data_IF_728396839013
#
_entry.id   IF_728396839013
#
_cell.length_a   1.000
_cell.length_b   1.000
_cell.length_c   1.000
_cell.angle_alpha   90.00
_cell.angle_beta   90.00
_cell.angle_gamma   90.00
#
_symmetry.space_group_name_H-M   'P 1'
#
loop_
_entity.id
_entity.type
_entity.pdbx_description
1 polymer ?
#
# COMPACT_ATOMS: atom_id res chain seq x y z
N UNK A 1 -19.68 1.08 -11.32
CA UNK A 1 -18.47 2.21 -10.36
C UNK A 1 -18.18 3.54 -11.02
N UNK A 2 -18.71 4.74 -10.13
CA UNK A 2 -18.31 5.57 -10.06
C UNK A 2 -16.35 5.98 -9.70
N UNK A 3 -15.93 6.95 -10.91
CA UNK A 3 -15.21 7.44 -10.87
C UNK A 3 -14.92 8.70 -9.66
N UNK A 4 -14.14 9.16 -8.43
CA UNK A 4 -13.78 10.67 -8.04
C UNK A 4 -12.51 10.57 -8.87
N UNK A 5 -12.43 11.95 -9.49
CA UNK A 5 -11.24 12.71 -10.37
C UNK A 5 -10.72 13.73 -9.33
N UNK A 6 -9.63 13.18 -8.51
CA UNK A 6 -9.14 14.44 -7.60
C UNK A 6 -8.30 15.22 -7.98
N UNK A 7 -8.13 16.51 -7.54
CA UNK A 7 -7.85 17.36 -7.92
C UNK A 7 -7.09 18.43 -7.00
N UNK A 8 -6.00 18.73 -7.03
CA UNK A 8 -5.61 19.75 -5.71
C UNK A 8 -5.77 20.80 -5.65
N UNK A 9 -5.87 21.86 -4.29
CA UNK A 9 -6.43 23.37 -4.47
C UNK A 9 -4.82 24.11 -4.33
N UNK A 10 -4.31 24.49 -5.19
CA UNK A 10 -2.61 25.55 -4.79
C UNK A 10 -3.45 26.62 -4.63
N UNK A 11 -4.19 27.24 -5.06
CA UNK A 11 -4.65 28.74 -4.99
C UNK A 11 -3.89 29.41 -6.23
N UNK A 12 -3.27 29.00 -7.58
CA UNK A 12 -2.56 29.53 -8.74
C UNK A 12 -3.55 29.71 -9.84
N UNK A 13 -3.38 29.99 -10.48
CA UNK A 13 -3.91 29.71 -12.15
C UNK A 13 -4.10 28.74 -12.79
N UNK A 14 -2.82 27.55 -12.44
CA UNK A 14 -2.72 26.32 -12.47
C UNK A 14 -4.17 25.29 -12.27
N UNK A 15 -5.03 26.18 -10.99
CA UNK A 15 -6.23 25.65 -10.66
C UNK A 15 -7.67 25.50 -11.53
N UNK A 16 -7.41 26.66 -12.49
CA UNK A 16 -8.56 26.55 -13.73
C UNK A 16 -8.08 25.74 -14.71
N UNK A 17 -6.74 25.47 -15.42
CA UNK A 17 -6.77 24.67 -16.44
C UNK A 17 -6.83 23.09 -15.55
N UNK A 18 -5.99 22.87 -14.28
CA UNK A 18 -6.53 21.64 -13.91
C UNK A 18 -8.64 21.56 -13.52
N UNK A 19 -9.06 22.03 -13.58
CA UNK A 19 -10.42 21.76 -13.46
C UNK A 19 -11.04 22.00 -14.98
N UNK A 20 -10.62 22.76 -15.85
CA UNK A 20 -10.76 22.49 -17.30
C UNK A 20 -10.53 20.97 -17.56
N UNK A 21 -9.42 20.53 -17.75
CA UNK A 21 -9.23 18.82 -17.78
C UNK A 21 -9.64 17.92 -17.06
N UNK A 22 -10.49 18.33 -15.87
CA UNK A 22 -10.73 17.31 -15.11
C UNK A 22 -12.31 16.99 -15.48
N UNK A 23 -12.95 18.49 -16.37
CA UNK A 23 -14.25 18.11 -16.37
C UNK A 23 -13.93 16.99 -17.68
N UNK A 24 -13.10 17.57 -18.88
CA UNK A 24 -13.21 16.67 -20.05
C UNK A 24 -12.78 15.33 -19.78
N UNK A 25 -12.03 14.69 -18.96
CA UNK A 25 -11.76 13.52 -18.10
C UNK A 25 -12.97 12.67 -17.79
N UNK A 26 -13.78 13.73 -17.02
CA UNK A 26 -14.97 13.32 -16.52
C UNK A 26 -16.20 12.88 -17.49
N UNK A 27 -16.26 13.83 -18.52
CA UNK A 27 -17.05 13.63 -20.11
C UNK A 27 -16.66 12.43 -20.75
N UNK A 28 -15.61 12.62 -21.22
CA UNK A 28 -14.65 11.17 -22.10
C UNK A 28 -15.14 10.16 -20.96
N UNK A 29 -15.18 9.14 -19.68
CA UNK A 29 -15.49 8.59 -18.76
C UNK A 29 -17.10 8.69 -19.16
N UNK A 30 -17.52 9.41 -19.06
CA UNK A 30 -19.28 9.66 -19.02
C UNK A 30 -19.99 9.36 -17.54
N UNK A 31 -19.20 9.41 -16.76
CA UNK A 31 -19.01 8.96 -15.29
C UNK A 31 -18.68 10.18 -14.83
N UNK A 32 -18.72 9.53 -13.41
CA UNK A 32 -17.41 10.37 -12.32
C UNK A 32 -18.53 11.72 -11.81
N UNK A 33 -16.97 12.53 -10.56
CA UNK A 33 -17.33 13.33 -10.00
C UNK A 33 -15.77 14.49 -9.57
N UNK A 34 -15.65 15.67 -9.62
CA UNK A 34 -14.76 15.83 -9.10
C UNK A 34 -14.44 16.04 -7.51
N UNK A 35 -13.19 15.77 -6.85
CA UNK A 35 -13.30 16.33 -5.76
C UNK A 35 -11.44 16.87 -5.59
N UNK A 36 -11.90 18.52 -5.03
CA UNK A 36 -11.02 19.40 -4.78
C UNK A 36 -10.28 19.08 -3.58
N UNK A 37 -8.84 18.68 -3.29
CA UNK A 37 -8.06 18.75 -2.37
C UNK A 37 -7.25 19.66 -1.57
N UNK A 38 -7.89 20.55 -0.65
CA UNK A 38 -6.66 21.38 -0.19
C UNK A 38 -4.81 20.53 0.05
N UNK A 39 -4.08 21.38 -0.38
CA UNK A 39 -2.81 20.11 -0.62
C UNK A 39 -1.58 21.31 0.38
N UNK A 40 -2.21 22.62 0.47
CA UNK A 40 -1.44 23.13 1.87
C UNK A 40 -1.28 22.96 3.23
N UNK A 41 -2.71 22.36 3.24
CA UNK A 41 -2.97 21.76 4.68
C UNK A 41 -2.58 20.42 4.58
N UNK A 42 -1.65 19.62 5.11
CA UNK A 42 -1.77 18.27 4.82
C UNK A 42 -3.03 17.67 5.79
N UNK A 43 -3.09 17.82 7.34
CA UNK A 43 -4.08 17.57 7.83
C UNK A 43 -5.01 17.29 7.46
N UNK A 44 -5.42 18.70 6.75
CA UNK A 44 -7.43 18.70 6.48
C UNK A 44 -7.22 18.11 4.92
N UNK A 45 -6.15 17.79 4.27
CA UNK A 45 -5.97 17.25 3.18
C UNK A 45 -6.65 15.83 2.96
N UNK A 46 -5.56 15.69 4.66
CA UNK A 46 -6.07 13.71 4.34
C UNK A 46 -7.49 13.78 5.33
N UNK A 47 -7.82 14.50 5.87
CA UNK A 47 -9.19 14.54 6.25
C UNK A 47 -10.27 14.38 5.45
N UNK A 48 -10.56 15.21 4.64
CA UNK A 48 -10.66 15.73 3.38
C UNK A 48 -10.91 14.09 2.28
N UNK A 49 -9.96 13.57 2.16
CA UNK A 49 -9.31 11.93 1.26
C UNK A 49 -9.61 10.98 2.26
N UNK A 50 -9.50 11.36 3.76
CA UNK A 50 -10.58 10.44 4.54
C UNK A 50 -12.17 10.05 4.18
N UNK A 51 -12.98 11.07 4.14
CA UNK A 51 -13.88 11.25 3.80
C UNK A 51 -14.59 10.65 2.59
N UNK A 52 -14.03 10.36 2.05
CA UNK A 52 -14.21 9.82 0.37
C UNK A 52 -14.51 8.00 0.91
N UNK A 53 -15.05 7.78 0.32
CA UNK A 53 -15.44 6.58 -0.02
C UNK A 53 -14.98 5.57 -1.31
N UNK A 54 -13.87 4.74 -1.23
CA UNK A 54 -13.23 4.07 -2.51
C UNK A 54 -12.56 2.71 -1.74
N UNK A 55 -12.21 2.10 -2.97
CA UNK A 55 -11.41 0.73 -2.67
C UNK A 55 -10.73 0.71 -3.33
N UNK A 56 -9.87 1.74 -4.52
CA UNK A 56 -9.10 1.54 -5.02
C UNK A 56 -8.47 3.13 -5.70
N UNK A 57 -7.04 3.40 -5.78
CA UNK A 57 -6.74 4.80 -5.85
C UNK A 57 -6.07 4.39 -7.89
N UNK A 58 -6.16 5.34 -8.41
CA UNK A 58 -5.04 5.02 -9.43
C UNK A 58 -4.30 6.31 -9.20
N UNK A 59 -3.14 6.71 -9.32
CA UNK A 59 -1.87 7.95 -8.98
C UNK A 59 -1.17 8.03 -10.45
N UNK A 60 -1.90 8.83 -11.44
CA UNK A 60 -1.53 8.82 -12.33
C UNK A 60 -0.98 10.29 -12.84
N UNK A 61 -0.96 11.15 -11.91
CA UNK A 61 -0.43 12.64 -12.41
C UNK A 61 -0.47 13.42 -11.08
N UNK A 62 -0.31 14.54 -11.52
CA UNK A 62 -1.01 15.56 -10.38
C UNK A 62 0.38 16.23 -9.74
N UNK A 63 0.36 16.99 -8.82
CA UNK A 63 0.61 17.80 -7.75
C UNK A 63 1.50 16.57 -6.75
N UNK A 64 3.16 16.54 -6.38
CA UNK A 64 3.48 15.78 -5.98
C UNK A 64 2.83 15.36 -4.70
N UNK A 65 2.28 16.37 -3.97
CA UNK A 65 1.69 16.70 -2.78
C UNK A 65 0.27 15.84 -2.67
N UNK A 66 -0.61 16.01 -3.72
CA UNK A 66 -1.44 15.50 -3.59
C UNK A 66 -1.49 13.72 -3.97
N UNK A 67 -0.38 13.17 -4.62
CA UNK A 67 -0.20 12.22 -5.05
C UNK A 67 0.63 11.64 -3.32
N UNK A 68 1.03 11.67 -2.91
CA UNK A 68 1.49 11.37 -1.59
C UNK A 68 0.04 11.39 -0.58
N UNK A 69 -0.75 12.33 -0.24
CA UNK A 69 -1.77 12.77 0.07
C UNK A 69 -2.29 11.40 0.22
N UNK A 70 -2.72 10.94 -1.40
CA UNK A 70 -4.01 9.76 -1.92
C UNK A 70 -2.93 8.87 -1.70
N UNK A 71 -1.87 8.52 -1.97
CA UNK A 71 -1.11 7.68 -1.08
C UNK A 71 -0.81 6.96 0.48
N UNK A 72 -1.32 8.22 1.52
CA UNK A 72 -1.10 8.08 2.72
C UNK A 72 -2.51 7.43 2.89
N UNK A 73 -3.78 7.60 2.62
CA UNK A 73 -5.05 8.25 2.52
C UNK A 73 -5.70 6.47 2.10
N UNK A 74 -4.81 5.72 0.89
CA UNK A 74 -5.49 4.61 0.50
C UNK A 74 -4.56 3.87 1.50
N UNK A 75 -3.23 3.62 2.16
CA UNK A 75 -2.75 3.04 2.76
C UNK A 75 -3.36 3.09 4.35
N UNK A 76 -4.01 3.51 4.38
CA UNK A 76 -4.61 3.53 6.04
C UNK A 76 -5.82 3.47 5.71
N UNK A 77 -6.78 3.45 4.45
CA UNK A 77 -8.17 2.49 4.05
C UNK A 77 -7.57 1.17 3.80
N UNK A 78 -6.39 0.89 3.79
CA UNK A 78 -6.76 -0.75 2.82
C UNK A 78 -6.95 -0.45 1.95
N UNK A 79 -6.73 0.16 0.41
CA UNK A 79 -7.74 0.68 -0.72
C UNK A 79 -6.23 -0.07 -1.07
N UNK A 80 -6.87 -0.64 -2.45
CA UNK A 80 -5.71 -0.96 -4.18
C UNK A 80 -4.98 0.26 -4.05
N UNK A 81 -3.79 0.06 -4.75
CA UNK A 81 -3.15 1.65 -5.34
C UNK A 81 -2.35 0.70 -6.25
N UNK A 82 -2.64 2.03 -7.54
CA UNK A 82 -2.02 1.50 -9.16
C UNK A 82 -1.30 2.59 -9.15
N UNK A 83 0.12 2.68 -9.59
CA UNK A 83 0.71 3.42 -9.99
C UNK A 83 0.42 3.67 -11.66
N UNK A 84 0.47 4.69 -12.14
CA UNK A 84 0.57 4.72 -13.59
C UNK A 84 2.12 5.78 -14.15
N UNK A 85 2.87 5.04 -14.73
CA UNK A 85 4.78 5.93 -14.54
C UNK A 85 4.13 6.68 -15.96
N UNK A 86 5.04 7.65 -15.67
CA UNK A 86 5.01 8.52 -16.95
C UNK A 86 5.42 7.59 -18.25
N UNK A 87 6.50 7.07 -18.23
CA UNK A 87 6.97 6.13 -19.26
C UNK A 87 7.03 4.92 -19.95
N UNK A 88 6.12 4.60 -19.39
CA UNK A 88 4.85 3.15 -19.33
C UNK A 88 3.87 3.42 -19.47
N UNK A 89 3.46 2.10 -21.00
CA UNK A 89 1.86 2.04 -21.43
C UNK A 89 1.20 1.19 -19.84
N UNK A 90 1.04 0.73 -19.19
CA UNK A 90 0.39 -0.14 -18.17
C UNK A 90 1.27 0.03 -16.83
N UNK A 91 0.27 0.39 -16.03
CA UNK A 91 -0.26 0.71 -14.62
C UNK A 91 0.08 -0.65 -14.05
N UNK A 92 1.29 -0.54 -13.05
CA UNK A 92 1.35 -1.28 -11.74
C UNK A 92 0.29 -1.43 -10.22
N UNK A 93 0.41 -2.86 -9.93
CA UNK A 93 -0.19 -2.67 -8.53
C UNK A 93 1.04 -2.43 -7.38
N UNK A 94 1.18 -1.18 -6.85
CA UNK A 94 1.82 -0.52 -5.67
C UNK A 94 1.14 -1.09 -4.35
N UNK A 95 0.15 -1.51 -4.08
CA UNK A 95 -0.65 -2.18 -2.93
C UNK A 95 0.58 -2.29 -1.75
N UNK A 96 1.47 -3.48 -2.45
CA UNK A 96 1.99 -4.01 -1.49
C UNK A 96 3.13 -2.79 -0.67
N UNK A 97 3.63 -1.91 -1.48
CA UNK A 97 3.98 -0.54 -0.55
C UNK A 97 3.26 -0.10 0.62
N UNK A 98 1.88 -0.07 0.25
CA UNK A 98 1.40 0.11 1.61
C UNK A 98 1.73 -0.83 2.53
N UNK A 99 2.14 -1.68 3.13
CA UNK A 99 2.30 -2.73 3.91
C UNK A 99 3.27 -2.40 4.95
N UNK A 100 3.97 -1.56 4.39
CA UNK A 100 5.49 -0.69 4.98
C UNK A 100 5.29 -0.17 6.20
N UNK A 101 3.92 0.34 6.49
CA UNK A 101 3.16 1.05 7.87
C UNK A 101 3.03 -0.09 8.47
N UNK A 102 2.75 -0.98 7.67
CA UNK A 102 1.85 -1.55 9.25
C UNK A 102 3.64 -2.77 9.88
N UNK A 103 4.26 -2.97 8.95
CA UNK A 103 5.53 -3.71 9.26
C UNK A 103 6.65 -2.96 10.22
N UNK A 104 6.54 -1.68 10.69
CA UNK A 104 7.22 -1.41 11.74
C UNK A 104 6.36 -1.75 13.07
N UNK A 105 4.79 -2.27 13.42
CA UNK A 105 4.49 -2.75 14.27
C UNK A 105 4.53 -4.20 14.38
N UNK A 106 5.28 -4.39 13.69
CA UNK A 106 5.65 -6.02 13.70
C UNK A 106 6.57 -6.16 14.54
N UNK A 107 7.27 -7.24 15.91
CA UNK A 107 7.71 -7.86 16.33
C UNK A 107 9.09 -8.47 15.22
N UNK A 108 10.76 -8.24 15.81
CA UNK A 108 11.77 -8.88 14.92
C UNK A 108 11.40 -10.33 14.74
N UNK A 109 10.79 -11.33 15.45
CA UNK A 109 10.74 -12.63 15.27
C UNK A 109 9.81 -12.58 14.15
N UNK A 110 8.87 -11.92 14.14
CA UNK A 110 7.40 -12.10 13.07
C UNK A 110 8.13 -11.33 12.13
N UNK A 111 8.99 -10.38 11.86
CA UNK A 111 9.63 -10.17 10.78
C UNK A 111 10.60 -10.59 9.88
N UNK A 112 11.22 -11.82 10.91
CA UNK A 112 12.20 -12.30 10.32
C UNK A 112 11.54 -13.64 9.41
N UNK A 113 10.27 -14.40 10.23
CA UNK A 113 9.24 -15.02 9.54
C UNK A 113 8.75 -14.40 8.66
N UNK A 114 8.47 -13.55 8.61
CA UNK A 114 7.63 -12.55 7.07
C UNK A 114 8.82 -12.79 5.94
N UNK A 115 9.89 -12.60 6.31
CA UNK A 115 11.09 -12.60 5.31
C UNK A 115 11.36 -13.47 4.20
N UNK A 116 11.06 -14.66 5.44
CA UNK A 116 11.23 -15.82 4.85
C UNK A 116 9.91 -16.70 4.32
N UNK A 117 9.44 -16.24 4.39
CA UNK A 117 7.63 -16.76 4.10
C UNK A 117 7.99 -17.24 2.37
N UNK A 118 8.39 -17.77 2.37
CA UNK A 118 7.89 -18.96 0.96
C UNK A 118 8.27 -20.45 1.40
N UNK A 119 6.88 -20.87 0.73
CA UNK A 119 6.65 -22.48 1.61
C UNK A 119 5.84 -22.58 2.76
N UNK A 120 6.07 -24.22 3.39
CA UNK A 120 5.17 -24.29 4.31
C UNK A 120 6.21 -24.52 5.41
N UNK A 121 5.18 -24.21 6.83
CA UNK A 121 5.70 -23.70 8.03
C UNK A 121 7.12 -24.54 8.34
N UNK A 122 7.38 -26.06 8.16
CA UNK A 122 8.37 -26.59 8.26
C UNK A 122 9.84 -26.29 7.64
N UNK A 123 9.49 -25.88 6.59
CA UNK A 123 10.73 -25.35 5.64
C UNK A 123 11.27 -24.06 6.75
N UNK A 124 10.13 -23.05 6.53
CA UNK A 124 10.11 -21.54 6.57
C UNK A 124 11.66 -22.02 8.74
N UNK A 125 10.35 -22.57 9.18
CA UNK A 125 11.47 -23.15 10.13
C UNK A 125 12.80 -23.51 10.73
N UNK A 126 13.06 -24.44 9.18
CA UNK A 126 14.50 -24.95 8.70
C UNK A 126 15.36 -23.90 8.64
N UNK A 127 14.78 -23.08 7.87
CA UNK A 127 15.77 -21.64 7.18
C UNK A 127 16.08 -20.87 8.41
N UNK A 128 15.20 -20.77 9.69
CA UNK A 128 15.43 -19.94 10.37
C UNK A 128 16.26 -20.50 11.59
N UNK A 129 16.04 -21.90 12.02
CA UNK A 129 16.57 -22.28 12.89
C UNK A 129 15.65 -22.45 13.89
N UNK A 130 14.15 -22.30 13.71
CA UNK A 130 13.27 -22.15 14.96
C UNK A 130 12.28 -23.23 14.69
N UNK A 131 11.87 -23.59 15.98
CA UNK A 131 10.70 -24.47 16.38
C UNK A 131 9.54 -24.54 15.24
N UNK A 132 9.44 -25.21 14.60
CA UNK A 132 8.40 -25.47 13.54
C UNK A 132 6.45 -24.70 14.45
N UNK A 133 6.50 -25.38 15.25
CA UNK A 133 5.00 -24.49 16.01
C UNK A 133 4.93 -23.55 16.55
N UNK A 134 6.44 -22.89 16.62
CA UNK A 134 6.20 -21.13 16.49
C UNK A 134 6.23 -20.13 15.48
N UNK A 135 7.03 -21.25 14.53
CA UNK A 135 6.98 -20.58 12.99
C UNK A 135 5.51 -20.83 12.54
N UNK A 136 4.79 -21.79 12.21
CA UNK A 136 3.70 -22.00 12.19
C UNK A 136 2.36 -20.94 12.77
N UNK A 137 2.61 -20.60 14.20
CA UNK A 137 1.55 -19.58 14.93
C UNK A 137 2.11 -17.89 14.11
N UNK A 138 3.22 -17.73 14.35
CA UNK A 138 3.68 -16.58 12.96
C UNK A 138 2.95 -16.65 11.71
N UNK A 139 3.35 -17.57 11.02
CA UNK A 139 2.82 -17.35 9.99
C UNK A 139 1.06 -17.01 9.87
N UNK A 140 0.50 -17.96 10.56
CA UNK A 140 -0.91 -17.73 11.06
C UNK A 140 -1.56 -16.00 11.02
N UNK A 141 -0.45 -15.69 12.29
CA UNK A 141 -0.88 -14.30 12.60
C UNK A 141 -0.86 -13.67 11.24
N UNK A 142 0.25 -13.94 10.27
CA UNK A 142 0.67 -12.69 9.33
C UNK A 142 -0.73 -13.04 8.01
N UNK A 143 -0.54 -14.47 8.07
CA UNK A 143 -2.02 -14.47 6.99
C UNK A 143 -3.35 -13.65 7.36
N UNK A 144 -3.56 -13.65 8.45
CA UNK A 144 -5.27 -13.38 9.09
C UNK A 144 -4.71 -11.60 9.06
N UNK A 145 -3.08 -11.02 9.01
CA UNK A 145 -3.31 -9.61 9.19
C UNK A 145 -3.03 -9.25 7.02
N UNK A 146 -3.08 -10.31 6.44
CA UNK A 146 -3.14 -10.23 5.16
C UNK A 146 -1.35 -9.53 4.64
N UNK A 147 -0.65 -10.27 5.17
CA UNK A 147 0.73 -9.61 5.00
C UNK A 147 1.32 -10.79 3.75
N UNK A 148 0.63 -12.19 4.14
CA UNK A 148 0.97 -13.56 3.48
C UNK A 148 -0.41 -13.82 3.04
N UNK A 149 0.20 -14.95 1.82
CA UNK A 149 -1.44 -15.96 1.80
C UNK A 149 -0.93 -16.89 1.77
N UNK A 150 -1.75 -17.80 2.17
CA UNK A 150 -1.98 -19.49 2.56
C UNK A 150 -2.71 -20.04 1.93
N UNK A 151 -2.19 -21.18 1.11
CA UNK A 151 -2.87 -21.74 0.16
C UNK A 151 -2.90 -23.21 0.54
N UNK A 152 -4.07 -24.54 0.47
CA UNK A 152 -4.17 -25.83 1.08
C UNK A 152 -4.50 -25.85 2.33
N UNK A 153 -5.08 -27.13 2.59
CA UNK A 153 -6.05 -27.49 3.46
C UNK A 153 -4.89 -28.48 4.34
N UNK A 154 -4.56 -29.43 3.96
CA UNK A 154 -3.75 -30.19 4.29
C UNK A 154 -2.27 -29.96 5.06
N UNK A 155 -1.53 -29.15 3.98
CA UNK A 155 -0.13 -28.55 4.45
C UNK A 155 -0.52 -27.46 3.58
N UNK A 156 -0.13 -26.39 4.30
CA UNK A 156 -0.48 -24.97 4.37
C UNK A 156 0.81 -24.34 3.68
N UNK A 157 0.73 -23.73 2.79
CA UNK A 157 2.17 -22.84 2.02
C UNK A 157 1.76 -21.78 2.38
N UNK A 158 2.57 -20.87 2.69
CA UNK A 158 2.52 -19.80 2.68
C UNK A 158 3.30 -18.82 2.19
N UNK A 159 3.08 -17.17 1.58
CA UNK A 159 3.64 -16.72 0.40
C UNK A 159 3.46 -15.29 0.54
N UNK A 160 4.56 -14.84 1.18
CA UNK A 160 4.95 -13.35 0.90
C UNK A 160 5.20 -12.64 -0.58
N UNK A 161 4.29 -11.88 -0.58
CA UNK A 161 5.06 -11.41 -1.62
C UNK A 161 6.09 -10.96 -1.97
N UNK A 162 7.29 -10.52 -2.88
CA UNK A 162 8.88 -10.22 -2.79
C UNK A 162 8.87 -8.67 -2.41
N UNK A 163 8.37 -7.70 -2.75
CA UNK A 163 8.05 -6.46 -1.98
C UNK A 163 8.18 -6.43 -0.62
N UNK A 164 7.03 -7.12 -0.20
CA UNK A 164 6.85 -7.24 1.37
C UNK A 164 7.96 -8.01 2.22
N UNK A 165 8.53 -8.97 1.49
CA UNK A 165 9.38 -9.82 2.13
C UNK A 165 10.56 -8.71 2.36
N UNK A 166 11.17 -7.88 1.41
CA UNK A 166 12.61 -7.53 1.33
C UNK A 166 12.02 -5.76 2.15
N UNK A 167 10.88 -6.07 2.64
CA UNK A 167 10.53 -4.30 3.40
C UNK A 167 11.16 -5.04 4.52
N UNK A 168 10.49 -6.22 4.70
CA UNK A 168 10.19 -6.75 6.53
C UNK A 168 11.84 -7.09 7.14
N UNK A 169 12.94 -7.44 5.53
CA UNK A 169 14.32 -7.42 5.93
C UNK A 169 14.98 -5.84 6.17
N UNK A 170 14.31 -5.23 5.67
CA UNK A 170 15.50 -3.62 5.56
C UNK A 170 14.59 -3.15 6.73
N UNK A 171 13.49 -3.55 7.34
CA UNK A 171 13.07 -2.93 8.47
C UNK A 171 13.58 -3.96 9.55
N UNK A 172 14.38 -5.18 9.75
CA UNK A 172 15.12 -5.90 10.74
C UNK A 172 16.18 -5.64 10.76
N UNK A 173 16.73 -4.88 9.34
CA UNK A 173 18.33 -4.36 9.88
C UNK A 173 17.99 -3.11 10.40
N UNK A 174 17.32 -2.33 10.31
CA UNK A 174 17.21 -0.76 10.96
C UNK A 174 16.53 -1.36 12.61
N UNK A 175 15.91 -2.50 13.26
CA UNK A 175 16.02 -2.49 14.17
C UNK A 175 16.94 -2.97 14.76
N UNK A 176 18.08 -4.12 14.50
CA UNK A 176 19.29 -4.19 14.69
C UNK A 176 20.86 -3.90 15.00
N UNK A 177 20.55 -2.42 13.54
CA UNK A 177 21.47 -1.56 13.91
C UNK A 177 21.23 -0.38 14.85
N UNK A 178 20.42 0.00 15.87
CA UNK A 178 19.96 0.57 16.84
C UNK A 178 20.10 -0.05 18.41
N UNK A 179 20.64 -1.15 17.94
CA UNK A 179 21.13 -1.76 19.26
C UNK A 179 22.57 -1.88 19.74
N UNK A 180 23.26 -1.42 18.70
CA UNK A 180 24.61 -1.10 18.99
C UNK A 180 25.22 0.05 19.23
#
# INVERSE_FOLDING_TARGET
DDYILLRAQTGTEGDVKSAETAADVIKALGRGREFTVDIRDLARGIEQLASLDFDAVALAGGPRSLVLLAFVAASLRGARIYVVPEYAADPFDATALATAFRLTCLTPAKLRVLAEANGPADDVARRLGLDTTTVYRHLEALAERGLIVSEGSRRKIYRGEDVVRVLAQLVLKHFTNKKG
#
